data_IF_391407605161
#
_entry.id   IF_391407605161
#
_cell.length_a   1.000
_cell.length_b   1.000
_cell.length_c   1.000
_cell.angle_alpha   90.00
_cell.angle_beta   90.00
_cell.angle_gamma   90.00
#
_symmetry.space_group_name_H-M   'P 1'
#
loop_
_entity.id
_entity.type
_entity.pdbx_description
1 polymer ?
#
# COMPACT_ATOMS: atom_id res chain seq x y z
N UNK A 1 8.54 19.65 11.01
CA UNK A 1 8.09 17.62 10.54
C UNK A 1 7.78 17.95 9.41
N UNK A 2 8.63 17.25 8.18
CA UNK A 2 8.17 17.63 6.87
C UNK A 2 6.91 16.68 6.71
N UNK A 3 5.87 17.37 6.22
CA UNK A 3 4.54 16.77 5.72
C UNK A 3 4.84 15.73 4.51
N UNK A 4 4.43 14.75 4.04
CA UNK A 4 4.13 13.66 3.14
C UNK A 4 3.99 14.72 1.71
N UNK A 5 2.68 15.42 1.96
CA UNK A 5 2.45 16.33 0.84
C UNK A 5 3.84 17.28 0.41
N UNK A 6 4.53 17.67 1.07
CA UNK A 6 5.70 18.55 0.89
C UNK A 6 6.00 17.92 -0.30
N UNK A 7 6.84 16.34 -0.04
CA UNK A 7 7.26 15.82 -0.84
C UNK A 7 6.70 15.69 -2.17
N UNK A 8 5.76 14.99 -2.36
CA UNK A 8 4.89 15.15 -3.58
C UNK A 8 5.27 16.74 -4.45
N UNK A 9 5.22 17.80 -3.72
CA UNK A 9 5.01 19.26 -4.30
C UNK A 9 6.79 19.44 -4.60
N UNK A 10 7.42 19.02 -3.91
CA UNK A 10 9.04 19.83 -4.11
C UNK A 10 9.79 18.50 -5.30
N UNK A 11 9.01 16.96 -5.00
CA UNK A 11 10.03 15.93 -5.92
C UNK A 11 8.81 15.44 -7.01
N UNK A 12 9.57 14.62 -7.57
CA UNK A 12 8.83 12.92 -8.19
C UNK A 12 8.98 12.15 -7.45
N UNK A 13 7.88 11.91 -7.11
CA UNK A 13 6.78 10.54 -6.23
C UNK A 13 6.46 9.52 -7.10
N UNK A 14 7.17 8.25 -6.72
CA UNK A 14 6.32 7.29 -7.01
C UNK A 14 5.66 6.61 -5.82
N UNK A 15 4.53 6.16 -6.27
CA UNK A 15 3.59 5.59 -5.14
C UNK A 15 2.79 3.73 -5.15
N UNK A 16 4.00 3.62 -4.68
CA UNK A 16 4.01 2.09 -4.67
C UNK A 16 2.97 1.33 -3.13
N UNK A 17 2.40 0.25 -3.69
CA UNK A 17 1.66 -0.17 -2.63
C UNK A 17 3.17 -0.72 -1.36
N UNK A 18 2.31 -0.34 -0.33
CA UNK A 18 3.03 -0.98 0.58
C UNK A 18 2.95 -1.51 1.97
N UNK A 19 3.33 -1.65 3.21
CA UNK A 19 2.52 -2.35 4.57
C UNK A 19 3.72 -3.72 4.42
N UNK A 20 4.33 -3.83 5.49
CA UNK A 20 5.04 -5.36 5.55
C UNK A 20 4.43 -5.86 5.63
N UNK A 21 3.14 -6.80 6.29
CA UNK A 21 2.17 -8.59 6.01
C UNK A 21 1.77 -8.08 4.71
N UNK A 22 1.34 -6.29 3.98
CA UNK A 22 0.72 -6.89 2.56
C UNK A 22 1.82 -7.23 2.01
N UNK A 23 2.71 -6.72 2.00
CA UNK A 23 3.45 -7.36 1.17
C UNK A 23 4.16 -8.93 0.67
N UNK A 24 4.58 -9.24 2.63
CA UNK A 24 4.91 -10.64 2.10
C UNK A 24 3.57 -11.73 1.70
N UNK A 25 2.39 -10.98 2.00
CA UNK A 25 1.16 -11.63 1.00
C UNK A 25 1.31 -11.91 -0.30
N UNK A 26 1.01 -10.40 -0.67
CA UNK A 26 1.05 -10.53 -2.17
C UNK A 26 2.39 -11.24 -2.77
N UNK A 27 3.79 -11.85 -2.22
CA UNK A 27 4.45 -12.19 -2.69
C UNK A 27 4.24 -13.87 -2.76
N UNK A 28 4.12 -14.42 -1.68
CA UNK A 28 3.12 -15.76 -1.12
C UNK A 28 1.87 -15.90 -2.32
N UNK A 29 0.99 -14.50 -2.50
CA UNK A 29 -0.02 -15.58 -3.57
C UNK A 29 0.74 -15.19 -4.69
N UNK A 30 1.89 -14.40 -5.20
CA UNK A 30 2.53 -14.46 -6.38
C UNK A 30 2.95 -15.58 -6.65
N UNK A 31 3.82 -16.67 -5.86
CA UNK A 31 4.61 -17.95 -5.59
C UNK A 31 3.55 -18.79 -5.64
N UNK A 32 1.95 -18.96 -5.24
CA UNK A 32 0.77 -20.13 -5.50
C UNK A 32 0.20 -19.78 -6.75
N UNK A 33 0.55 -18.67 -7.31
CA UNK A 33 0.15 -18.78 -8.62
C UNK A 33 -1.42 -19.23 -9.05
N UNK A 34 -2.29 -18.88 -7.94
CA UNK A 34 -3.59 -19.46 -7.74
C UNK A 34 -4.39 -18.47 -7.53
N UNK A 35 -5.80 -17.52 -7.96
CA UNK A 35 -5.98 -16.10 -7.24
C UNK A 35 -6.70 -16.71 -5.60
N UNK A 36 -7.05 -15.37 -5.00
CA UNK A 36 -7.95 -15.54 -3.87
C UNK A 36 -6.96 -16.85 -2.60
N UNK A 37 -5.79 -17.10 -2.87
CA UNK A 37 -5.44 -18.07 -1.87
C UNK A 37 -4.66 -17.65 -0.83
N UNK A 38 -4.65 -15.94 -0.46
CA UNK A 38 -4.25 -15.61 0.76
C UNK A 38 -4.88 -14.66 0.87
N UNK A 39 -5.12 -14.29 2.00
CA UNK A 39 -5.79 -13.58 2.61
C UNK A 39 -5.91 -12.24 3.39
N UNK A 40 -5.78 -11.24 3.36
CA UNK A 40 -5.28 -10.14 3.96
C UNK A 40 -6.56 -9.08 4.77
N UNK A 41 -6.13 -9.15 6.19
CA UNK A 41 -6.97 -8.03 6.74
C UNK A 41 -6.46 -6.95 6.90
N UNK A 42 -6.97 -5.52 6.85
CA UNK A 42 -6.41 -4.27 7.20
C UNK A 42 -7.08 -2.98 7.66
N UNK A 43 -6.56 -2.15 8.01
CA UNK A 43 -7.43 -0.89 7.85
C UNK A 43 -7.21 0.33 6.78
N UNK A 44 -7.66 1.12 6.02
CA UNK A 44 -7.75 1.85 5.61
C UNK A 44 -8.39 3.06 5.35
N UNK A 45 -7.96 4.55 5.30
CA UNK A 45 -8.92 5.35 5.45
C UNK A 45 -9.80 5.63 4.07
N UNK A 46 -11.46 6.61 4.02
CA UNK A 46 -11.64 6.59 3.00
C UNK A 46 -11.39 7.18 1.68
N UNK A 47 -10.18 7.25 1.18
CA UNK A 47 -9.20 7.81 0.56
C UNK A 47 -8.84 7.23 -0.49
N UNK A 48 -7.90 8.15 -1.70
CA UNK A 48 -7.25 8.01 -2.95
C UNK A 48 -6.42 6.53 -2.91
N UNK A 49 -5.74 6.52 -1.34
CA UNK A 49 -4.71 6.14 -1.33
C UNK A 49 -5.10 3.94 -0.94
N UNK A 50 -5.93 4.36 0.06
CA UNK A 50 -7.35 3.32 0.03
C UNK A 50 -7.72 2.30 -0.65
N UNK A 51 -7.97 3.61 -1.91
CA UNK A 51 -8.66 2.59 -2.90
C UNK A 51 -7.53 2.22 -4.19
N UNK A 52 -6.45 2.76 -3.88
CA UNK A 52 -5.54 2.57 -4.78
C UNK A 52 -4.67 0.97 -4.32
N UNK A 53 -4.38 1.10 -2.47
CA UNK A 53 -3.92 -0.34 -1.66
C UNK A 53 -5.13 -1.24 -2.25
N UNK A 54 -6.37 -1.39 -1.92
CA UNK A 54 -7.28 -2.03 -2.69
C UNK A 54 -7.29 -2.40 -3.94
N UNK A 55 -7.31 -1.77 -4.88
CA UNK A 55 -7.14 -1.93 -6.36
C UNK A 55 -5.68 -2.85 -6.68
N UNK A 56 -4.30 -2.48 -5.99
CA UNK A 56 -3.72 -3.54 -6.31
C UNK A 56 -3.27 -4.75 -5.43
N UNK A 57 -4.14 -4.80 -4.40
CA UNK A 57 -4.29 -5.89 -3.55
C UNK A 57 -4.93 -6.61 -4.19
N UNK A 58 -6.14 -6.69 -5.26
CA UNK A 58 -6.85 -7.42 -5.79
C UNK A 58 -6.13 -7.84 -7.49
N UNK A 59 -4.89 -6.58 -7.77
CA UNK A 59 -4.50 -6.74 -8.93
C UNK A 59 -3.60 -8.16 -8.80
N UNK A 60 -2.96 -7.97 -7.81
CA UNK A 60 -1.80 -9.23 -7.08
C UNK A 60 -2.95 -10.45 -6.83
N UNK A 61 -3.98 -10.68 -6.96
CA UNK A 61 -4.87 -11.83 -6.72
C UNK A 61 -5.14 -12.11 -5.21
N UNK A 62 -4.76 -11.08 -4.22
CA UNK A 62 -5.16 -11.59 -2.90
C UNK A 62 -6.59 -10.90 -2.50
N UNK A 63 -7.07 -11.93 -1.70
CA UNK A 63 -8.28 -11.30 -0.85
C UNK A 63 -7.64 -10.71 0.40
N UNK A 64 -8.28 -9.62 -0.34
CA UNK A 64 -8.41 -8.18 0.62
C UNK A 64 -9.61 -7.85 1.07
N UNK A 65 -9.15 -7.64 2.97
CA UNK A 65 -10.78 -7.52 3.34
C UNK A 65 -9.96 -5.97 4.21
N UNK A 66 -10.48 -4.84 3.57
CA UNK A 66 -9.92 -4.04 4.38
C UNK A 66 -11.75 -3.18 5.13
N UNK A 67 -11.09 -2.42 6.42
CA UNK A 67 -11.93 -1.81 7.20
C UNK A 67 -12.05 -0.50 6.93
N UNK A 68 -12.67 0.29 6.34
CA UNK A 68 -12.71 1.72 5.36
C UNK A 68 -13.25 2.25 6.99
N UNK A 69 -12.43 3.54 7.13
CA UNK A 69 -12.81 4.69 8.25
C UNK A 69 -12.53 5.73 7.23
N UNK A 70 -13.76 6.58 7.74
CA UNK A 70 -13.81 7.91 7.27
C UNK A 70 -13.13 9.08 7.86
N UNK A 71 -12.73 8.73 9.09
CA UNK A 71 -12.21 10.33 9.83
C UNK A 71 -10.66 9.98 10.05
N UNK A 72 -9.86 8.67 9.34
CA UNK A 72 -8.52 8.61 9.25
C UNK A 72 -8.25 8.63 8.13
N UNK A 73 -7.10 9.02 7.68
CA UNK A 73 -6.24 9.16 6.42
C UNK A 73 -5.95 7.76 6.12
N UNK A 74 -5.51 7.14 5.21
CA UNK A 74 -4.65 5.52 4.69
C UNK A 74 -3.26 5.89 5.34
N UNK A 75 -2.85 5.22 6.04
CA UNK A 75 -1.32 5.30 5.96
C UNK A 75 -0.36 5.10 5.07
N UNK A 76 0.68 6.20 5.33
CA UNK A 76 1.71 6.36 4.25
C UNK A 76 3.16 6.08 4.73
N UNK A 77 4.39 6.05 4.05
CA UNK A 77 5.42 5.68 4.22
C UNK A 77 6.28 6.11 3.25
N UNK A 78 7.11 7.31 3.63
CA UNK A 78 8.40 7.67 2.75
C UNK A 78 9.36 7.11 2.74
N UNK A 79 9.87 6.42 1.34
CA UNK A 79 11.07 6.04 1.23
C UNK A 79 12.13 7.09 0.77
N UNK A 80 13.26 7.64 1.00
CA UNK A 80 14.19 8.73 1.01
C UNK A 80 15.31 8.04 0.32
N UNK A 81 15.28 7.81 -0.85
CA UNK A 81 16.25 7.52 -1.91
C UNK A 81 17.61 8.84 -1.71
N UNK A 82 18.22 8.09 -1.75
CA UNK A 82 19.74 8.70 -1.93
C UNK A 82 20.87 8.02 -2.46
N UNK A 83 21.35 8.00 -3.17
CA UNK A 83 22.20 6.58 -4.10
C UNK A 83 21.77 5.21 -3.83
N UNK A 84 22.39 4.85 -2.81
CA UNK A 84 22.28 3.81 -2.43
C UNK A 84 21.25 3.33 -0.81
N UNK A 85 21.34 4.76 -0.69
CA UNK A 85 20.55 4.70 0.65
C UNK A 85 19.17 4.83 0.81
N UNK A 86 18.42 4.35 1.42
CA UNK A 86 16.70 4.51 1.36
C UNK A 86 16.03 4.10 2.73
#
# INVERSE_FOLDING_TARGET
>A
MLRFDELSEKYQVDYVPGGATQNAVRVCQWILNNPNRAVFFGAIGKDKYGDMLRAKAKEAGVNAQYQVNDKVKTGTCAALIYGQNR
#
